data_IF_669173696022
#
_entry.id   IF_669173696022
#
_cell.length_a   1.000
_cell.length_b   1.000
_cell.length_c   1.000
_cell.angle_alpha   90.00
_cell.angle_beta   90.00
_cell.angle_gamma   90.00
#
_symmetry.space_group_name_H-M   'P 1'
#
loop_
_entity.id
_entity.type
_entity.pdbx_description
1 polymer ?
#
# COMPACT_ATOMS: atom_id res chain seq x y z
N UNK A 1 -4.83 -14.87 4.01
CA UNK A 1 -4.69 -14.26 5.00
C UNK A 1 -4.62 -15.64 5.71
N UNK A 2 -5.68 -16.45 5.45
CA UNK A 2 -6.09 -17.82 6.54
C UNK A 2 -4.89 -18.23 6.58
N UNK A 3 -3.57 -18.26 5.65
CA UNK A 3 -2.49 -19.08 6.56
C UNK A 3 -1.63 -18.27 7.91
N UNK A 4 -2.02 -16.67 7.63
CA UNK A 4 -1.27 -16.37 8.72
C UNK A 4 -2.33 -16.26 10.32
N UNK A 5 -3.52 -15.90 10.45
CA UNK A 5 -4.72 -16.21 11.16
C UNK A 5 -4.20 -17.52 11.38
N UNK A 6 -3.92 -18.72 10.89
CA UNK A 6 -3.79 -20.02 11.77
C UNK A 6 -2.57 -19.79 12.46
N UNK A 7 -1.45 -19.38 11.57
CA UNK A 7 -0.12 -19.63 12.63
C UNK A 7 -0.42 -18.46 13.63
N UNK A 8 -0.86 -17.85 13.76
CA UNK A 8 -1.33 -16.90 15.09
C UNK A 8 -2.03 -17.66 15.91
N UNK A 9 -2.69 -18.36 15.28
CA UNK A 9 -3.77 -19.73 16.61
C UNK A 9 -2.87 -20.33 17.26
N UNK A 10 -2.01 -20.76 16.17
CA UNK A 10 -1.20 -21.72 16.59
C UNK A 10 -0.26 -21.58 17.65
N UNK A 11 0.70 -20.09 17.58
CA UNK A 11 1.04 -19.25 18.71
C UNK A 11 -0.01 -18.96 19.95
N UNK A 12 -1.14 -18.76 19.70
CA UNK A 12 -1.71 -18.38 20.75
C UNK A 12 -1.69 -19.96 21.21
N UNK A 13 -2.16 -20.67 20.88
CA UNK A 13 -2.22 -21.99 21.64
C UNK A 13 -1.17 -22.61 22.04
N UNK A 14 0.35 -22.43 21.28
CA UNK A 14 1.00 -22.58 22.16
C UNK A 14 1.29 -22.22 23.60
N UNK A 15 1.44 -20.55 23.27
CA UNK A 15 1.89 -19.77 24.80
C UNK A 15 0.96 -20.06 25.75
N UNK A 16 -0.56 -20.28 25.73
CA UNK A 16 -1.17 -21.19 26.71
C UNK A 16 -1.00 -22.26 26.85
N UNK A 17 -0.35 -23.38 25.87
CA UNK A 17 -0.37 -24.79 26.32
C UNK A 17 0.88 -24.48 27.39
N UNK A 18 2.30 -23.46 27.18
CA UNK A 18 3.05 -23.91 28.10
C UNK A 18 3.18 -22.65 28.96
N UNK A 19 1.92 -22.30 29.56
CA UNK A 19 1.72 -21.83 30.50
C UNK A 19 2.63 -20.00 30.32
N UNK A 20 2.57 -19.45 29.06
CA UNK A 20 3.34 -18.05 28.99
C UNK A 20 2.60 -17.05 28.91
N UNK A 21 1.89 -16.69 30.29
CA UNK A 21 0.76 -15.99 30.30
C UNK A 21 0.99 -14.30 30.01
N UNK A 22 2.24 -13.44 30.59
CA UNK A 22 2.95 -12.93 30.11
C UNK A 22 3.09 -12.31 29.02
N UNK A 23 3.61 -13.20 28.11
CA UNK A 23 4.30 -13.42 26.23
C UNK A 23 2.98 -12.87 25.47
N UNK A 24 2.03 -14.30 26.43
CA UNK A 24 0.59 -13.82 25.37
C UNK A 24 0.07 -12.81 25.78
N UNK A 25 -0.01 -12.04 26.75
CA UNK A 25 -0.91 -11.11 26.70
C UNK A 25 0.05 -9.79 26.16
N UNK A 26 2.09 -9.48 26.10
CA UNK A 26 2.22 -8.74 25.12
C UNK A 26 2.25 -9.49 23.41
N UNK A 27 2.22 -10.08 23.18
CA UNK A 27 2.04 -10.92 21.58
C UNK A 27 0.36 -10.18 21.30
N UNK A 28 -0.87 -10.69 22.55
CA UNK A 28 -2.22 -9.79 21.73
C UNK A 28 -2.10 -8.41 22.27
N UNK A 29 -0.85 -7.25 22.62
CA UNK A 29 -1.01 -6.12 22.63
C UNK A 29 -1.38 -5.58 21.20
N UNK A 30 0.48 -6.54 20.91
CA UNK A 30 1.05 -6.07 19.93
C UNK A 30 0.12 -6.57 18.49
N UNK A 31 0.13 -7.34 18.44
CA UNK A 31 -1.04 -7.92 17.03
C UNK A 31 -2.48 -7.00 16.99
N UNK A 32 -3.08 -6.72 18.48
CA UNK A 32 -3.97 -5.34 18.38
C UNK A 32 -3.40 -3.74 17.89
N UNK A 33 -2.31 -3.70 17.73
CA UNK A 33 -1.92 -2.40 17.36
C UNK A 33 -1.24 -2.61 15.57
N UNK A 34 -1.51 -4.22 15.11
CA UNK A 34 -0.64 -4.57 13.70
C UNK A 34 -2.18 -3.79 12.62
N UNK A 35 -1.42 -2.67 11.93
CA UNK A 35 -2.48 -2.01 11.42
C UNK A 35 -2.46 -2.56 9.85
N UNK A 36 -2.57 -4.37 9.68
CA UNK A 36 -2.50 -5.16 8.84
C UNK A 36 -3.67 -5.90 8.94
N UNK A 37 -4.01 -5.94 10.40
CA UNK A 37 -5.42 -6.75 10.49
C UNK A 37 -6.61 -5.74 10.54
N UNK A 38 -6.61 -4.58 10.68
CA UNK A 38 -7.75 -3.50 10.09
C UNK A 38 -7.14 -2.23 9.12
N UNK A 39 -7.35 -2.63 7.94
CA UNK A 39 -6.95 -1.30 7.21
C UNK A 39 -7.62 -0.08 7.44
N UNK A 40 -7.37 0.63 8.80
CA UNK A 40 -8.34 1.56 8.82
C UNK A 40 -8.20 2.86 7.72
N UNK A 41 -9.53 2.40 6.85
CA UNK A 41 -9.04 2.27 5.46
C UNK A 41 -9.41 4.67 5.61
N UNK A 42 -10.03 5.03 6.03
CA UNK A 42 -10.03 6.25 6.68
C UNK A 42 -8.76 7.46 7.14
N UNK A 43 -7.85 6.93 7.37
CA UNK A 43 -6.79 6.95 7.85
C UNK A 43 -5.99 6.78 6.97
N UNK A 44 -6.08 6.11 5.42
CA UNK A 44 -5.09 5.64 4.45
C UNK A 44 -5.54 7.09 3.50
N UNK A 45 -6.65 6.75 3.41
CA UNK A 45 -7.17 7.87 2.40
C UNK A 45 -7.21 9.05 2.94
N UNK A 46 -7.15 9.83 4.26
CA UNK A 46 -6.31 10.88 4.75
C UNK A 46 -5.02 11.32 4.12
N UNK A 47 -3.98 10.04 4.60
CA UNK A 47 -2.86 9.75 4.39
C UNK A 47 -2.23 9.79 2.81
N UNK A 48 -3.01 9.43 2.22
CA UNK A 48 -2.80 9.85 0.63
C UNK A 48 -3.23 11.17 0.03
N UNK A 49 -4.33 11.29 0.41
CA UNK A 49 -5.23 12.82 -0.43
C UNK A 49 -5.12 13.75 0.58
N UNK A 50 -4.42 13.93 1.75
CA UNK A 50 -4.38 15.05 2.74
C UNK A 50 -3.02 15.34 2.95
N UNK A 51 -2.10 14.13 2.82
CA UNK A 51 -0.40 14.11 3.19
C UNK A 51 -0.04 13.83 1.88
N UNK A 52 0.05 13.04 1.47
CA UNK A 52 1.26 12.29 0.01
C UNK A 52 1.06 13.36 -0.87
N UNK A 53 -0.15 13.28 -1.68
CA UNK A 53 -0.26 14.21 -2.98
C UNK A 53 0.10 15.36 -2.24
N UNK A 54 -1.03 15.98 -2.00
CA UNK A 54 -0.82 17.27 -1.46
C UNK A 54 1.00 18.19 -1.17
N UNK A 55 1.54 17.51 -0.25
CA UNK A 55 3.07 17.79 -0.25
C UNK A 55 3.54 17.00 -1.07
N UNK A 56 3.46 16.75 -2.45
CA UNK A 56 4.34 15.59 -3.75
C UNK A 56 5.27 14.77 -2.89
N UNK A 57 4.96 13.45 -2.07
CA UNK A 57 5.56 12.41 -0.94
C UNK A 57 5.71 11.89 -2.20
N UNK A 58 5.83 11.32 -3.62
CA UNK A 58 5.58 10.40 -4.35
C UNK A 58 6.35 9.01 -4.01
N UNK A 59 7.14 8.98 -3.23
CA UNK A 59 8.06 7.67 -2.88
C UNK A 59 7.04 6.72 -1.64
N UNK A 60 6.76 7.78 -0.74
CA UNK A 60 5.84 7.05 0.33
C UNK A 60 4.71 6.91 -0.11
N UNK A 61 4.00 7.49 -1.36
CA UNK A 61 2.57 6.91 -1.87
C UNK A 61 2.95 5.59 -2.66
N UNK A 62 3.66 5.68 -3.61
CA UNK A 62 4.30 4.64 -4.46
C UNK A 62 4.85 3.05 -3.23
N UNK A 63 5.52 3.54 -1.82
CA UNK A 63 5.81 2.25 -1.12
C UNK A 63 4.19 2.07 -0.10
N UNK A 64 3.32 2.96 -0.31
CA UNK A 64 2.26 2.37 0.59
C UNK A 64 1.19 1.45 -0.56
N UNK A 65 1.28 2.11 -1.97
CA UNK A 65 0.82 1.40 -3.01
C UNK A 65 1.17 -0.14 -2.79
N UNK A 66 2.70 -0.27 -2.70
CA UNK A 66 3.34 -1.72 -2.91
C UNK A 66 3.04 -2.24 -1.54
N UNK A 67 2.91 -1.40 -0.81
CA UNK A 67 2.50 -2.30 0.24
C UNK A 67 1.22 -3.17 0.67
N UNK A 68 0.10 -2.49 -0.27
CA UNK A 68 -1.11 -3.21 -0.03
C UNK A 68 -0.85 -3.98 -1.42
N UNK A 69 -0.17 -4.07 -2.42
CA UNK A 69 -0.05 -5.46 -3.25
C UNK A 69 0.60 -6.75 -2.51
N UNK A 70 1.77 -6.10 -1.77
CA UNK A 70 2.07 -7.72 -0.33
C UNK A 70 1.54 -7.96 0.38
N UNK A 71 0.35 -7.43 0.82
CA UNK A 71 -0.46 -7.68 1.84
C UNK A 71 -1.70 -8.69 0.86
N UNK A 72 -1.95 -8.84 -0.49
CA UNK A 72 -2.68 -9.56 -1.29
C UNK A 72 -2.08 -10.26 -2.16
N UNK A 73 -0.92 -10.53 -1.99
CA UNK A 73 -0.05 -11.53 -2.89
C UNK A 73 -0.38 -12.63 -2.56
N UNK A 74 -1.01 -13.17 -2.06
CA UNK A 74 -1.43 -14.66 -1.32
C UNK A 74 -2.32 -14.71 -1.36
N UNK A 75 -3.72 -13.75 -1.59
CA UNK A 75 -5.15 -14.17 -2.24
C UNK A 75 -5.40 -14.31 -3.84
N UNK A 76 -5.91 -15.94 -3.44
CA UNK A 76 -6.74 -16.51 -4.99
C UNK A 76 -7.88 -15.71 -5.67
N UNK A 77 -8.03 -14.63 -5.10
CA UNK A 77 -9.36 -13.68 -5.36
C UNK A 77 -8.61 -13.14 -6.87
N UNK A 78 -8.59 -13.18 -8.12
CA UNK A 78 -8.23 -12.50 -9.17
C UNK A 78 -9.09 -11.30 -8.90
N UNK A 79 -10.14 -11.50 -8.85
CA UNK A 79 -11.11 -10.00 -9.01
C UNK A 79 -10.43 -8.40 -7.70
N UNK A 80 -10.22 -9.21 -6.78
CA UNK A 80 -9.80 -8.63 -6.06
C UNK A 80 -8.57 -7.63 -6.28
N UNK A 81 -7.62 -8.64 -6.57
CA UNK A 81 -5.81 -8.18 -6.99
C UNK A 81 -6.35 -7.69 -8.63
N UNK A 82 -6.98 -7.39 -9.42
CA UNK A 82 -7.70 -6.80 -10.81
C UNK A 82 -8.02 -5.32 -10.36
N UNK A 83 -8.63 -5.55 -8.92
CA UNK A 83 -9.55 -3.99 -8.60
C UNK A 83 -8.45 -3.40 -8.06
N UNK A 84 -7.33 -3.86 -7.13
CA UNK A 84 -6.19 -3.01 -6.49
C UNK A 84 -5.36 -2.68 -7.50
N UNK A 85 -5.02 -3.22 -8.35
CA UNK A 85 -3.79 -2.50 -9.24
C UNK A 85 -4.86 -1.13 -9.82
N UNK A 86 -5.81 -2.04 -10.75
CA UNK A 86 -6.44 -0.18 -11.03
C UNK A 86 -6.60 0.77 -9.99
N UNK A 87 -6.79 0.56 -8.82
CA UNK A 87 -7.07 1.48 -7.97
C UNK A 87 -5.12 2.22 -7.92
N UNK A 88 -4.11 1.31 -7.69
CA UNK A 88 -3.18 2.11 -7.73
C UNK A 88 -2.37 2.66 -8.66
N UNK A 89 -3.45 2.10 -9.73
CA UNK A 89 -3.01 3.20 -11.52
C UNK A 89 -3.84 4.57 -11.27
N UNK A 90 -5.14 4.66 -10.86
CA UNK A 90 -5.30 5.65 -10.54
C UNK A 90 -5.30 6.49 -10.12
N UNK A 91 -4.73 6.18 -8.60
CA UNK A 91 -4.26 7.39 -7.88
C UNK A 91 -2.54 8.22 -7.91
N UNK A 92 -2.08 6.87 -8.85
CA UNK A 92 -0.97 7.47 -9.46
C UNK A 92 -0.99 8.21 -10.51
N UNK A 93 -2.15 8.20 -11.46
CA UNK A 93 -2.59 9.47 -12.29
C UNK A 93 -2.97 10.31 -11.69
N UNK A 94 -4.20 10.49 -10.62
CA UNK A 94 -4.11 11.69 -9.99
C UNK A 94 -3.06 12.41 -9.30
N UNK A 95 -1.96 11.76 -9.01
CA UNK A 95 -0.89 12.50 -8.21
C UNK A 95 -0.19 13.34 -9.54
N UNK A 96 -0.03 12.67 -10.62
CA UNK A 96 0.64 13.56 -11.85
C UNK A 96 -0.03 14.47 -11.78
N UNK A 97 -1.76 14.34 -12.02
CA UNK A 97 -2.47 15.42 -12.67
C UNK A 97 -2.26 16.77 -11.24
N UNK A 98 -2.54 16.14 -10.23
CA UNK A 98 -2.75 17.23 -8.76
C UNK A 98 -1.24 17.67 -9.00
N UNK A 99 -0.19 17.45 -9.87
CA UNK A 99 1.21 18.01 -9.74
C UNK A 99 1.52 19.17 -10.95
N UNK A 100 0.51 18.79 -11.95
CA UNK A 100 0.58 19.38 -13.15
C UNK A 100 -0.39 20.58 -13.18
N UNK A 101 -1.38 20.61 -12.18
CA UNK A 101 -2.25 21.55 -11.54
C UNK A 101 -1.49 23.07 -10.52
N UNK A 102 -1.10 22.06 -10.12
CA UNK A 102 -0.40 22.31 -8.89
C UNK A 102 1.34 23.36 -9.33
N UNK A 103 1.17 23.34 -10.91
CA UNK A 103 2.89 24.25 -11.67
C UNK A 103 3.70 23.59 -11.00
N UNK A 104 3.95 22.36 -9.94
CA UNK A 104 4.89 21.21 -9.68
C UNK A 104 5.20 20.27 -10.93
N UNK A 105 5.77 20.31 -12.44
CA UNK A 105 6.46 19.90 -13.09
C UNK A 105 7.38 19.02 -12.29
N UNK A 106 8.53 19.96 -11.58
CA UNK A 106 9.71 19.15 -11.35
C UNK A 106 9.09 17.65 -10.25
N UNK A 107 8.07 18.11 -9.93
CA UNK A 107 7.92 16.87 -9.53
C UNK A 107 7.47 15.38 -9.83
N UNK A 108 6.39 16.09 -11.08
CA UNK A 108 6.37 15.01 -12.34
C UNK A 108 7.65 14.20 -12.60
N UNK A 109 8.28 14.94 -13.10
CA UNK A 109 9.65 14.47 -13.96
C UNK A 109 10.19 13.30 -12.49
N UNK A 110 10.52 14.37 -11.12
CA UNK A 110 11.04 13.59 -10.49
C UNK A 110 10.13 11.99 -10.09
N UNK A 111 8.81 11.82 -10.15
CA UNK A 111 8.19 10.59 -10.08
C UNK A 111 8.58 9.74 -11.09
N UNK A 112 8.53 10.60 -12.71
CA UNK A 112 8.65 9.02 -13.55
C UNK A 112 10.02 8.73 -13.51
N UNK A 113 11.35 9.81 -13.39
CA UNK A 113 12.70 9.65 -12.97
C UNK A 113 12.94 8.45 -11.79
N UNK A 114 12.21 7.95 -10.56
CA UNK A 114 12.22 7.10 -10.02
C UNK A 114 11.64 5.91 -10.40
N UNK A 115 10.20 6.21 -10.47
CA UNK A 115 8.94 5.20 -10.98
C UNK A 115 9.06 4.90 -12.70
N UNK A 116 9.48 5.33 -13.24
CA UNK A 116 8.95 5.32 -14.78
C UNK A 116 9.09 3.94 -15.35
N UNK A 117 10.58 3.57 -15.12
CA UNK A 117 10.67 2.01 -15.96
C UNK A 117 9.86 1.02 -15.50
N UNK A 118 9.64 1.16 -13.98
CA UNK A 118 8.23 -0.17 -13.69
C UNK A 118 7.19 0.69 -14.23
N UNK A 119 6.74 1.32 -14.33
CA UNK A 119 5.43 1.84 -14.71
C UNK A 119 5.66 1.48 -16.18
N UNK A 120 6.38 1.66 -17.20
CA UNK A 120 6.46 1.26 -18.38
C UNK A 120 6.48 0.16 -18.71
N UNK A 121 6.99 -1.10 -18.02
CA UNK A 121 7.06 -2.34 -17.98
C UNK A 121 6.00 -2.69 -17.50
N UNK A 122 5.29 -2.31 -16.92
CA UNK A 122 4.06 -2.73 -16.06
C UNK A 122 2.77 -2.58 -17.01
N UNK A 123 2.66 -1.65 -17.72
CA UNK A 123 1.39 -1.00 -18.54
C UNK A 123 1.86 -0.14 -19.91
N UNK A 124 1.72 -0.29 -21.02
CA UNK A 124 1.98 0.72 -21.87
C UNK A 124 0.98 1.70 -21.73
N UNK A 125 0.18 1.48 -21.02
CA UNK A 125 -0.91 3.15 -20.33
C UNK A 125 -0.34 4.14 -20.39
N UNK A 126 1.10 3.74 -19.54
CA UNK A 126 1.96 5.36 -18.99
C UNK A 126 2.45 5.53 -19.97
N UNK A 127 2.82 5.24 -21.58
CA UNK A 127 3.37 6.45 -22.52
C UNK A 127 2.85 7.16 -22.88
N UNK A 128 1.59 7.54 -22.92
CA UNK A 128 1.38 8.84 -23.31
C UNK A 128 1.73 9.93 -22.14
N UNK A 129 1.56 9.45 -21.05
CA UNK A 129 2.20 10.65 -19.73
C UNK A 129 3.03 10.58 -19.44
N UNK A 130 3.99 9.93 -20.21
CA UNK A 130 5.41 10.28 -19.46
C UNK A 130 5.55 11.71 -21.12
N UNK A 131 4.99 11.50 -21.69
CA UNK A 131 5.00 13.04 -22.93
C UNK A 131 3.96 14.21 -21.91
N UNK A 132 3.69 14.23 -20.77
CA UNK A 132 3.02 15.35 -19.76
C UNK A 132 3.85 15.63 -18.94
N UNK A 133 4.95 15.32 -18.79
CA UNK A 133 6.92 15.13 -18.01
C UNK A 133 7.22 16.48 -18.41
#
# INVERSE_FOLDING_TARGET
MENMQYAEELIREFLVFRGFTNTLQAFEMELGTDIGKSFQVDKILDLIFSVYIPKFHAEKLVGLLSFFKQCFSSSTEIALIATLLKLEVSILRYYVVYALQSGRKDKVVEFFGMNGNDLLQRSTEWTPWFGMA
#
